data_IF_635125671774
#
_entry.id   IF_635125671774
#
_cell.length_a   1.000
_cell.length_b   1.000
_cell.length_c   1.000
_cell.angle_alpha   90.00
_cell.angle_beta   90.00
_cell.angle_gamma   90.00
#
_symmetry.space_group_name_H-M   'P 1'
#
loop_
_entity.id
_entity.type
_entity.pdbx_description
1 polymer ?
#
# COMPACT_ATOMS: atom_id res chain seq x y z
N UNK A 1 -6.45 -17.00 6.85
CA UNK A 1 -6.71 -16.75 5.66
C UNK A 1 -7.33 -15.88 4.93
N UNK A 2 -8.49 -15.34 5.88
CA UNK A 2 -9.05 -13.75 5.41
C UNK A 2 -8.17 -12.42 4.98
N UNK A 3 -7.39 -12.40 5.88
CA UNK A 3 -6.44 -11.29 6.40
C UNK A 3 -5.90 -10.69 4.83
N UNK A 4 -4.97 -12.31 3.96
CA UNK A 4 -3.84 -11.98 3.28
C UNK A 4 -5.18 -11.78 1.90
N UNK A 5 -6.36 -12.59 1.68
CA UNK A 5 -7.40 -11.83 0.60
C UNK A 5 -7.79 -10.70 0.60
N UNK A 6 -7.97 -10.43 1.83
CA UNK A 6 -8.19 -8.98 1.35
C UNK A 6 -7.35 -7.84 0.82
N UNK A 7 -6.17 -7.97 1.62
CA UNK A 7 -4.41 -7.36 0.91
C UNK A 7 -4.60 -7.45 -0.55
N UNK A 8 -4.66 -8.63 -0.63
CA UNK A 8 -4.00 -9.20 -2.12
C UNK A 8 -5.23 -8.37 -2.98
N UNK A 9 -6.45 -8.00 -2.45
CA UNK A 9 -7.72 -7.87 -3.28
C UNK A 9 -7.31 -6.23 -3.47
N UNK A 10 -7.00 -5.83 -2.58
CA UNK A 10 -6.32 -3.85 -2.48
C UNK A 10 -5.39 -3.72 -3.72
N UNK A 11 -4.20 -4.73 -3.73
CA UNK A 11 -3.03 -4.56 -4.60
C UNK A 11 -3.86 -4.76 -6.28
N UNK A 12 -4.70 -5.78 -6.21
CA UNK A 12 -5.26 -6.00 -7.85
C UNK A 12 -6.00 -4.76 -7.92
N UNK A 13 -7.18 -4.30 -6.89
CA UNK A 13 -7.64 -2.87 -7.19
C UNK A 13 -6.99 -2.11 -7.64
N UNK A 14 -6.13 -1.55 -6.96
CA UNK A 14 -5.00 0.23 -7.11
C UNK A 14 -4.20 -0.31 -8.38
N UNK A 15 -4.52 -1.95 -8.62
CA UNK A 15 -3.45 -1.86 -9.96
C UNK A 15 -2.10 -1.61 -9.67
N UNK A 16 -1.32 -1.70 -8.26
CA UNK A 16 -0.51 -1.84 -7.74
C UNK A 16 0.56 -2.73 -8.01
N UNK A 17 0.07 -3.96 -8.45
CA UNK A 17 0.57 -5.36 -8.28
C UNK A 17 1.35 -5.03 -9.98
N UNK A 18 1.16 -4.23 -10.84
CA UNK A 18 1.26 -4.17 -12.26
C UNK A 18 2.61 -3.23 -11.99
N UNK A 19 2.10 -1.93 -11.55
CA UNK A 19 3.19 -0.93 -11.19
C UNK A 19 4.55 -1.59 -10.78
N UNK A 20 4.18 -2.71 -9.82
CA UNK A 20 5.33 -3.03 -9.02
C UNK A 20 6.30 -3.84 -9.51
N UNK A 21 5.56 -4.70 -10.43
CA UNK A 21 5.63 -5.25 -11.35
C UNK A 21 7.02 -4.43 -12.60
N UNK A 22 6.48 -3.98 -13.26
CA UNK A 22 6.72 -2.87 -14.08
C UNK A 22 8.25 -2.44 -13.42
N UNK A 23 7.74 -1.69 -12.31
CA UNK A 23 9.67 -1.54 -11.70
C UNK A 23 10.31 -2.36 -11.53
N UNK A 24 9.63 -3.14 -11.40
CA UNK A 24 10.95 -4.41 -11.56
C UNK A 24 11.67 -4.73 -12.31
N UNK A 25 10.82 -4.83 -13.76
CA UNK A 25 11.53 -5.20 -14.58
C UNK A 25 11.98 -3.76 -15.28
N UNK A 26 11.67 -2.64 -15.05
CA UNK A 26 12.51 -1.06 -15.41
C UNK A 26 13.80 -0.95 -14.82
N UNK A 27 14.23 -1.43 -13.39
CA UNK A 27 14.62 -1.59 -12.26
C UNK A 27 16.24 -2.51 -12.99
N UNK A 28 15.60 -3.71 -13.38
CA UNK A 28 16.92 -4.67 -14.55
C UNK A 28 16.97 -3.77 -15.72
N UNK A 29 16.42 -3.59 -16.10
CA UNK A 29 16.60 -2.51 -16.88
C UNK A 29 17.54 -1.73 -16.81
N UNK A 30 17.08 -0.49 -16.12
CA UNK A 30 18.11 0.48 -15.89
C UNK A 30 19.35 -0.34 -15.68
N UNK A 31 19.64 -1.32 -14.66
CA UNK A 31 21.03 -1.67 -13.99
C UNK A 31 21.40 -1.81 -15.26
N UNK A 32 21.36 -2.84 -16.06
CA UNK A 32 21.60 -3.16 -17.57
C UNK A 32 22.13 -1.82 -18.18
N UNK A 33 21.10 -1.31 -18.66
CA UNK A 33 21.79 0.15 -19.37
C UNK A 33 23.17 0.47 -18.58
N UNK A 34 22.94 0.93 -17.03
CA UNK A 34 23.75 1.60 -16.18
C UNK A 34 25.90 0.58 -16.47
N UNK A 35 25.57 -0.70 -16.23
CA UNK A 35 26.68 -1.70 -16.79
C UNK A 35 27.35 -1.81 -18.25
N UNK A 36 26.28 -1.36 -18.88
CA UNK A 36 26.60 -1.28 -20.41
C UNK A 36 27.20 0.06 -20.85
N UNK A 37 26.96 1.58 -19.72
CA UNK A 37 27.25 2.59 -20.51
C UNK A 37 28.06 3.17 -19.65
N UNK A 38 28.10 2.91 -18.34
CA UNK A 38 28.75 3.38 -17.07
C UNK A 38 30.31 3.38 -17.23
N UNK A 39 31.53 4.05 -16.90
CA UNK A 39 32.68 2.85 -17.44
C UNK A 39 33.06 2.74 -16.09
N UNK A 40 32.78 3.11 -15.21
CA UNK A 40 33.53 3.07 -13.49
C UNK A 40 32.59 1.69 -12.96
N UNK A 41 31.56 1.40 -13.69
CA UNK A 41 30.75 0.17 -13.38
C UNK A 41 31.38 -1.06 -14.58
N UNK A 42 32.14 -1.78 -14.01
CA UNK A 42 32.27 -3.15 -14.30
C UNK A 42 31.76 -4.07 -14.49
N UNK A 43 31.39 -4.32 -13.49
CA UNK A 43 30.38 -5.84 -12.81
C UNK A 43 29.10 -5.20 -12.55
N UNK A 44 28.31 -6.46 -13.35
CA UNK A 44 26.73 -6.29 -13.10
C UNK A 44 25.84 -6.16 -11.85
N UNK A 45 26.58 -6.38 -10.30
CA UNK A 45 26.39 -6.25 -9.06
C UNK A 45 26.80 -4.80 -8.93
N UNK A 46 27.60 -3.96 -9.11
CA UNK A 46 28.00 -2.79 -9.17
C UNK A 46 26.95 -2.07 -9.80
N UNK A 47 26.32 -2.22 -10.77
CA UNK A 47 25.38 -1.84 -11.44
C UNK A 47 24.05 -1.69 -10.44
N UNK A 48 23.36 -2.78 -10.23
CA UNK A 48 22.44 -3.47 -9.82
C UNK A 48 22.62 -2.42 -7.93
N UNK A 49 23.83 -2.55 -7.39
CA UNK A 49 24.06 -1.96 -6.34
C UNK A 49 23.46 -0.59 -6.35
N UNK A 50 24.23 0.23 -7.66
CA UNK A 50 23.97 1.99 -8.17
C UNK A 50 22.83 2.06 -8.14
N UNK A 51 22.06 0.97 -8.83
CA UNK A 51 20.18 1.64 -8.93
C UNK A 51 19.57 1.04 -7.45
N UNK A 52 20.26 0.18 -6.66
CA UNK A 52 19.71 0.22 -5.77
C UNK A 52 20.06 1.41 -4.66
N UNK A 53 20.99 2.08 -4.62
CA UNK A 53 21.24 3.42 -3.67
C UNK A 53 20.57 4.53 -4.93
N UNK A 54 20.58 4.32 -5.74
CA UNK A 54 19.74 5.29 -6.36
C UNK A 54 18.01 5.69 -5.92
N UNK A 55 17.90 4.25 -6.24
CA UNK A 55 16.36 4.13 -5.53
C UNK A 55 15.93 4.49 -4.38
N UNK A 56 16.61 3.84 -3.77
CA UNK A 56 16.25 4.16 -2.34
C UNK A 56 16.45 5.66 -1.58
N UNK A 57 17.06 6.83 -2.79
CA UNK A 57 17.62 7.89 -2.53
C UNK A 57 18.26 7.97 -1.63
N UNK A 58 19.24 7.02 -1.14
CA UNK A 58 20.73 7.01 -0.19
C UNK A 58 21.66 7.68 -0.36
N UNK A 59 22.06 7.51 -1.93
CA UNK A 59 23.31 8.48 -2.92
C UNK A 59 24.67 8.34 -1.78
N UNK A 60 25.42 7.18 -1.38
CA UNK A 60 26.66 7.07 -1.11
C UNK A 60 27.31 7.82 -2.05
N UNK A 61 27.44 8.21 -3.36
CA UNK A 61 28.29 8.34 -4.40
C UNK A 61 29.66 7.60 -4.44
N UNK A 62 29.48 6.12 -4.23
CA UNK A 62 30.54 5.20 -4.61
C UNK A 62 30.19 5.20 -5.97
N UNK A 63 29.22 5.09 -6.85
CA UNK A 63 29.61 4.88 -8.06
C UNK A 63 28.33 6.57 -8.65
N UNK A 64 28.88 6.87 -10.06
CA UNK A 64 27.95 8.22 -10.60
C UNK A 64 27.77 7.91 -11.63
N UNK A 65 27.16 8.34 -12.07
CA UNK A 65 26.47 8.50 -13.56
C UNK A 65 27.13 9.21 -14.43
N UNK A 66 27.60 9.39 -15.14
CA UNK A 66 29.31 10.36 -15.98
C UNK A 66 28.22 10.20 -17.42
N UNK A 67 28.39 9.36 -17.81
CA UNK A 67 27.36 9.23 -19.17
C UNK A 67 26.01 10.02 -19.27
N UNK A 68 25.99 10.39 -20.17
CA UNK A 68 24.46 11.30 -20.80
C UNK A 68 23.29 10.14 -20.62
N UNK A 69 23.26 8.62 -21.40
CA UNK A 69 22.61 7.80 -21.07
C UNK A 69 22.21 7.16 -19.62
N UNK A 70 23.66 6.94 -18.99
CA UNK A 70 23.04 6.67 -17.56
C UNK A 70 22.94 7.66 -17.05
N UNK A 71 22.69 8.80 -16.70
CA UNK A 71 21.95 10.30 -16.02
C UNK A 71 20.94 10.17 -16.62
N UNK A 72 20.53 9.86 -17.76
CA UNK A 72 19.11 10.00 -18.39
C UNK A 72 18.45 8.55 -17.59
N UNK A 73 19.17 7.41 -17.65
CA UNK A 73 18.64 6.69 -17.04
C UNK A 73 18.23 6.74 -15.32
N UNK A 74 19.28 7.36 -14.80
CA UNK A 74 19.10 7.36 -13.31
C UNK A 74 18.65 8.40 -13.10
N UNK A 75 17.46 9.67 -13.60
CA UNK A 75 16.45 10.28 -13.66
C UNK A 75 15.24 9.93 -13.55
N UNK A 76 15.26 9.03 -14.65
CA UNK A 76 14.02 7.76 -15.02
C UNK A 76 13.33 7.41 -13.93
N UNK A 77 14.85 6.21 -13.28
CA UNK A 77 14.62 5.33 -11.95
C UNK A 77 14.75 6.01 -10.73
N UNK A 78 15.01 7.32 -10.66
CA UNK A 78 14.73 7.82 -9.53
C UNK A 78 12.89 8.40 -9.45
N UNK A 79 12.13 9.06 -10.53
CA UNK A 79 11.42 9.63 -11.03
C UNK A 79 9.94 8.09 -10.63
N UNK A 80 10.75 7.25 -10.97
CA UNK A 80 9.77 5.71 -11.11
C UNK A 80 9.91 4.97 -9.70
N UNK A 81 11.39 5.29 -8.64
CA UNK A 81 11.20 5.11 -7.81
C UNK A 81 10.69 5.48 -6.93
N UNK A 82 10.04 7.23 -6.70
CA UNK A 82 9.48 8.13 -5.71
C UNK A 82 8.04 7.50 -5.82
N UNK A 83 7.57 7.11 -7.15
CA UNK A 83 6.10 6.85 -7.23
C UNK A 83 5.84 5.45 -6.49
N UNK A 84 6.81 4.56 -6.62
CA UNK A 84 6.82 3.34 -5.98
C UNK A 84 6.52 3.41 -4.51
N UNK A 85 7.96 4.11 -3.93
CA UNK A 85 7.82 4.17 -2.77
C UNK A 85 6.92 4.89 -1.63
N UNK A 86 5.95 5.95 -2.92
CA UNK A 86 4.93 6.48 -2.58
C UNK A 86 3.77 5.23 -1.86
N UNK A 87 3.62 4.52 -3.13
CA UNK A 87 2.34 3.72 -2.96
C UNK A 87 2.52 2.77 -1.56
N UNK A 88 3.47 2.75 -1.28
CA UNK A 88 3.57 1.26 0.48
C UNK A 88 2.81 2.23 0.91
N UNK A 89 2.86 3.25 1.80
CA UNK A 89 1.96 3.64 2.72
C UNK A 89 0.76 3.62 2.02
N UNK A 90 0.15 4.10 0.79
CA UNK A 90 -0.66 4.60 -0.29
C UNK A 90 -1.99 2.94 0.33
N UNK A 91 -0.98 1.81 0.17
CA UNK A 91 -1.94 0.38 -0.09
C UNK A 91 -1.52 0.16 1.43
N UNK A 92 -1.34 0.62 2.49
CA UNK A 92 -1.04 -0.01 4.45
C UNK A 92 -2.36 0.75 4.25
N UNK A 93 -2.52 2.59 4.16
CA UNK A 93 -3.48 3.19 4.82
C UNK A 93 -5.11 2.85 3.70
N UNK A 94 -5.26 2.04 2.60
CA UNK A 94 -6.39 1.71 1.84
C UNK A 94 -6.33 0.49 2.57
N UNK A 95 -5.81 -0.32 3.27
CA UNK A 95 -6.17 -1.88 3.81
C UNK A 95 -6.34 -1.77 5.23
N UNK A 96 -5.95 -0.33 6.08
CA UNK A 96 -6.86 -0.16 7.52
C UNK A 96 -7.92 0.17 7.02
N UNK A 97 -8.26 1.13 5.83
CA UNK A 97 -9.17 1.83 5.37
C UNK A 97 -10.36 0.44 5.42
N UNK A 98 -10.32 -0.15 4.49
CA UNK A 98 -11.33 -1.51 3.99
C UNK A 98 -11.68 -2.35 5.36
N UNK A 99 -10.63 -2.47 5.79
CA UNK A 99 -10.39 -3.65 7.45
C UNK A 99 -11.60 -2.94 7.79
N UNK A 100 -10.87 -1.46 8.47
CA UNK A 100 -12.66 -0.61 9.05
C UNK A 100 -13.44 -0.98 8.65
N UNK A 101 -13.68 -0.83 7.62
CA UNK A 101 -15.22 -0.38 6.75
C UNK A 101 -16.00 -2.09 7.03
N UNK A 102 -15.17 -3.06 6.64
CA UNK A 102 -15.72 -4.26 7.08
C UNK A 102 -16.51 -5.08 8.03
N UNK A 103 -15.65 -4.25 9.07
CA UNK A 103 -15.92 -4.40 10.45
C UNK A 103 -16.88 -3.73 10.71
N UNK A 104 -17.64 -2.63 10.65
CA UNK A 104 -18.46 -1.96 10.73
C UNK A 104 -19.66 -1.89 10.12
N UNK A 105 -19.59 -2.70 8.89
CA UNK A 105 -20.59 -3.49 8.08
C UNK A 105 -21.18 -4.56 8.33
N UNK A 106 -20.11 -5.75 9.11
CA UNK A 106 -20.81 -6.28 9.87
C UNK A 106 -21.55 -6.59 10.76
N UNK A 107 -20.86 -5.52 12.01
CA UNK A 107 -21.69 -4.72 13.43
C UNK A 107 -23.13 -4.84 13.03
N UNK A 108 -23.22 -3.66 11.61
CA UNK A 108 -24.21 -3.17 11.50
C UNK A 108 -25.37 -4.47 10.87
N UNK A 109 -25.35 -5.10 10.12
CA UNK A 109 -25.99 -6.45 9.24
C UNK A 109 -26.61 -7.52 10.98
N UNK A 110 -25.42 -6.99 12.12
CA UNK A 110 -25.84 -7.88 13.04
C UNK A 110 -27.06 -6.91 13.85
N UNK A 111 -26.75 -5.77 14.08
CA UNK A 111 -28.29 -4.48 14.40
C UNK A 111 -28.83 -5.26 13.57
N UNK A 112 -29.23 -4.97 12.14
CA UNK A 112 -30.22 -4.94 11.20
C UNK A 112 -31.11 -5.86 11.90
N UNK A 113 -30.81 -7.33 11.35
CA UNK A 113 -31.14 -8.51 12.13
C UNK A 113 -31.62 -8.79 13.17
N UNK A 114 -31.41 -7.87 13.93
CA UNK A 114 -32.17 -7.85 15.95
C UNK A 114 -32.83 -6.87 15.66
N UNK A 115 -32.75 -6.09 14.76
CA UNK A 115 -34.06 -5.29 14.60
C UNK A 115 -35.19 -5.49 13.52
N UNK A 116 -34.86 -6.75 12.61
CA UNK A 116 -36.20 -7.27 12.27
C UNK A 116 -36.74 -8.53 13.02
N UNK A 117 -36.20 -9.19 14.31
CA UNK A 117 -36.26 -9.97 14.69
C UNK A 117 -36.67 -9.77 16.17
N UNK A 118 -37.34 -8.15 16.49
CA UNK A 118 -37.78 -7.29 17.66
C UNK A 118 -38.49 -8.21 18.60
N UNK A 119 -39.65 -8.88 17.66
CA UNK A 119 -40.45 -9.43 18.85
C UNK A 119 -40.07 -10.87 19.46
N UNK A 120 -38.58 -11.43 18.97
CA UNK A 120 -38.16 -12.30 19.49
C UNK A 120 -37.32 -12.24 20.53
N UNK A 121 -36.84 -11.14 20.41
CA UNK A 121 -35.75 -10.60 21.60
C UNK A 121 -35.84 -10.55 23.28
N UNK A 122 -35.45 -11.13 24.24
CA UNK A 122 -36.15 -10.79 25.66
C UNK A 122 -35.68 -9.48 25.94
N UNK A 123 -36.16 -8.80 27.14
CA UNK A 123 -35.99 -7.60 28.06
C UNK A 123 -34.43 -7.34 27.95
N UNK A 124 -33.62 -8.34 28.24
CA UNK A 124 -31.99 -8.31 28.41
C UNK A 124 -31.81 -8.04 27.28
N UNK A 125 -31.48 -8.88 26.18
CA UNK A 125 -31.13 -8.03 24.90
C UNK A 125 -31.43 -7.18 24.69
N UNK A 126 -33.01 -6.73 24.26
CA UNK A 126 -33.23 -5.41 23.98
C UNK A 126 -32.81 -4.34 24.47
N UNK A 127 -32.69 -4.52 25.75
CA UNK A 127 -31.68 -3.40 26.96
C UNK A 127 -30.23 -3.44 26.18
N UNK A 128 -29.37 -4.59 25.74
CA UNK A 128 -28.22 -4.84 25.31
C UNK A 128 -28.11 -3.99 24.14
N UNK A 129 -29.06 -4.28 22.75
CA UNK A 129 -29.28 -3.15 21.81
C UNK A 129 -29.13 -2.33 22.06
N UNK A 130 -29.92 -1.70 22.73
CA UNK A 130 -30.34 -0.12 23.05
C UNK A 130 -28.95 0.45 23.96
N UNK A 131 -27.91 0.08 24.27
CA UNK A 131 -27.07 0.30 24.98
C UNK A 131 -25.99 0.22 23.89
N UNK A 132 -25.89 -0.90 23.07
CA UNK A 132 -25.00 -0.58 21.77
C UNK A 132 -25.07 0.86 20.90
N UNK A 133 -26.53 0.96 20.66
CA UNK A 133 -26.64 1.75 19.50
C UNK A 133 -26.57 3.09 20.06
N UNK A 134 -27.01 3.08 21.93
CA UNK A 134 -25.96 4.92 22.24
C UNK A 134 -24.57 5.38 22.50
N UNK A 135 -24.17 3.44 22.45
CA UNK A 135 -22.30 3.86 22.38
C UNK A 135 -22.06 4.27 21.05
N UNK A 136 -22.70 3.75 19.88
CA UNK A 136 -22.46 3.47 18.50
C UNK A 136 -22.43 5.50 18.00
N UNK A 137 -23.77 5.82 18.30
CA UNK A 137 -24.12 6.88 18.14
C UNK A 137 -23.08 7.99 18.94
N UNK A 138 -22.70 8.01 20.38
CA UNK A 138 -21.85 8.51 21.00
C UNK A 138 -20.52 8.36 20.40
N UNK A 139 -19.94 7.77 19.45
CA UNK A 139 -19.01 7.33 18.93
C UNK A 139 -19.03 8.20 17.68
N UNK A 140 -19.81 8.18 16.84
CA UNK A 140 -20.01 8.70 15.57
C UNK A 140 -20.33 10.55 15.36
N UNK A 141 -20.68 10.72 16.65
CA UNK A 141 -20.91 12.20 17.10
C UNK A 141 -19.79 12.93 17.52
N UNK A 142 -18.24 12.11 18.14
CA UNK A 142 -17.80 12.86 18.08
C UNK A 142 -16.57 12.69 17.07
N UNK A 143 -16.27 11.75 16.04
CA UNK A 143 -16.19 12.02 14.83
C UNK A 143 -16.11 13.29 14.01
N UNK A 144 -17.30 13.80 14.35
CA UNK A 144 -17.82 14.76 13.17
C UNK A 144 -17.49 15.89 13.74
N UNK A 145 -16.56 15.86 14.91
CA UNK A 145 -15.95 17.69 15.70
C UNK A 145 -14.62 17.60 15.45
#
# INVERSE_FOLDING_TARGET
MKKAKVFWKIMKYTKADKIIFGYLLFFVAAAFVIWLFEPEITRIWDSLWYCYVTSTTIGFGDFVAVTIVGRIASIALSIYSIIVIALVPGIVVSYFLEYTKVRTDESMLLITDKLENLDKLSKEELKELSTKIKKFRKNRGNEAK
#
